data_IF_626695978885
#
_entry.id   IF_626695978885
#
_cell.length_a   1.000
_cell.length_b   1.000
_cell.length_c   1.000
_cell.angle_alpha   90.00
_cell.angle_beta   90.00
_cell.angle_gamma   90.00
#
_symmetry.space_group_name_H-M   'P 1'
#
loop_
_entity.id
_entity.type
_entity.pdbx_description
1 polymer ?
#
# COMPACT_ATOMS: atom_id res chain seq x y z
N UNK A 1 -0.37 -27.25 -9.37
CA UNK A 1 -0.65 -26.22 -9.62
C UNK A 1 -0.04 -24.66 -9.24
N UNK A 2 1.16 -24.46 -9.86
CA UNK A 2 2.18 -23.59 -8.55
C UNK A 2 2.49 -22.02 -10.17
N UNK A 3 1.97 -22.16 -10.95
CA UNK A 3 2.75 -21.01 -11.65
C UNK A 3 1.70 -20.27 -11.91
N UNK A 4 0.18 -20.31 -11.57
CA UNK A 4 -0.74 -18.77 -11.19
C UNK A 4 -0.70 -18.19 -10.41
N UNK A 5 -0.41 -19.05 -9.01
CA UNK A 5 0.23 -18.63 -7.59
C UNK A 5 1.20 -17.32 -7.60
N UNK A 6 2.18 -17.98 -7.89
CA UNK A 6 3.70 -17.58 -8.41
C UNK A 6 3.67 -16.23 -9.07
N UNK A 7 2.59 -16.14 -10.24
CA UNK A 7 2.52 -14.72 -10.91
C UNK A 7 2.03 -13.62 -10.44
N UNK A 8 0.81 -14.57 -9.30
CA UNK A 8 0.08 -13.13 -8.66
C UNK A 8 1.05 -12.44 -7.68
N UNK A 9 1.63 -13.70 -6.85
CA UNK A 9 2.49 -13.01 -6.14
C UNK A 9 3.80 -12.65 -6.63
N UNK A 10 4.20 -12.70 -7.94
CA UNK A 10 5.23 -11.80 -8.42
C UNK A 10 4.65 -10.52 -9.09
N UNK A 11 3.62 -10.35 -9.55
CA UNK A 11 3.15 -9.18 -10.44
C UNK A 11 3.07 -8.33 -8.74
N UNK A 12 2.50 -8.63 -7.98
CA UNK A 12 2.11 -7.99 -6.53
C UNK A 12 3.55 -7.45 -6.14
N UNK A 13 5.00 -8.27 -5.79
CA UNK A 13 5.74 -8.18 -5.60
C UNK A 13 6.92 -6.99 -6.89
N UNK A 14 6.50 -7.02 -7.95
CA UNK A 14 6.90 -6.17 -8.87
C UNK A 14 6.00 -4.71 -8.85
N UNK A 15 4.69 -4.67 -8.50
CA UNK A 15 4.19 -3.38 -7.72
C UNK A 15 4.76 -2.79 -6.69
N UNK A 16 5.07 -3.77 -5.44
CA UNK A 16 5.88 -3.13 -4.41
C UNK A 16 7.56 -2.16 -4.68
N UNK A 17 7.99 -3.41 -5.66
CA UNK A 17 8.90 -2.63 -6.30
C UNK A 17 9.02 -1.57 -7.03
N UNK A 18 8.62 -1.56 -7.57
CA UNK A 18 8.30 -0.09 -8.55
C UNK A 18 7.56 0.83 -7.76
N UNK A 19 6.57 0.28 -6.68
CA UNK A 19 6.03 1.76 -5.63
C UNK A 19 7.85 2.20 -4.95
N UNK A 20 8.28 2.01 -4.26
CA UNK A 20 9.33 2.27 -3.43
C UNK A 20 10.60 2.29 -4.27
N UNK A 21 11.02 2.10 -5.23
CA UNK A 21 12.19 1.94 -5.94
C UNK A 21 13.89 0.97 -5.27
N UNK A 22 12.95 0.16 -4.89
CA UNK A 22 13.83 -1.03 -4.05
C UNK A 22 13.42 -1.91 -4.23
N UNK A 23 14.14 -3.32 -4.36
CA UNK A 23 14.21 -4.82 -4.66
C UNK A 23 13.01 -5.58 -3.25
N UNK A 24 12.16 -5.90 -3.41
CA UNK A 24 11.50 -6.86 -1.67
C UNK A 24 12.47 -6.94 -0.90
N UNK A 25 13.36 -7.88 -1.36
CA UNK A 25 13.92 -8.47 -0.17
C UNK A 25 15.00 -7.30 0.90
N UNK A 26 15.61 -6.27 -0.35
CA UNK A 26 16.12 -5.08 0.36
C UNK A 26 15.09 -3.84 1.31
N UNK A 27 13.83 -4.00 0.36
CA UNK A 27 13.05 -3.36 1.24
C UNK A 27 12.69 -3.88 2.61
N UNK A 28 12.31 -5.32 2.51
CA UNK A 28 12.08 -5.78 3.95
C UNK A 28 13.31 -5.73 5.08
N UNK A 29 14.79 -5.57 4.38
CA UNK A 29 15.95 -5.50 4.93
C UNK A 29 15.64 -4.03 5.92
N UNK A 30 15.36 -2.86 5.27
CA UNK A 30 15.31 -1.52 5.02
C UNK A 30 14.66 -1.38 5.97
N UNK A 31 13.17 -2.08 6.34
CA UNK A 31 12.26 -2.00 7.41
C UNK A 31 12.56 -2.73 8.55
N UNK A 32 13.08 -3.72 8.42
CA UNK A 32 13.67 -4.15 9.50
C UNK A 32 15.03 -3.55 10.39
N UNK A 33 15.56 -2.60 9.60
CA UNK A 33 16.58 -2.06 10.25
C UNK A 33 16.33 -0.71 10.67
N UNK A 34 14.96 -0.11 10.15
CA UNK A 34 14.48 1.35 10.27
C UNK A 34 13.60 1.33 9.88
N UNK A 35 11.86 0.56 10.91
CA UNK A 35 10.78 0.50 11.00
C UNK A 35 9.69 1.82 11.02
N UNK A 36 10.44 2.78 11.50
CA UNK A 36 9.79 4.18 11.79
C UNK A 36 10.50 4.88 10.65
N UNK A 37 11.18 4.68 9.68
CA UNK A 37 11.62 4.77 8.41
C UNK A 37 10.74 5.70 7.23
N UNK A 38 9.68 4.32 7.40
CA UNK A 38 8.40 4.93 6.62
C UNK A 38 7.01 4.04 7.21
N UNK A 39 6.36 4.63 7.08
CA UNK A 39 5.16 3.82 7.93
C UNK A 39 4.28 2.63 6.34
N UNK A 40 4.12 3.64 5.63
CA UNK A 40 3.35 2.46 4.50
C UNK A 40 4.33 1.72 4.54
N UNK A 41 5.85 1.68 4.00
CA UNK A 41 6.86 0.19 3.74
C UNK A 41 6.96 -0.77 4.81
N UNK A 42 6.44 -0.28 6.12
CA UNK A 42 6.47 -1.53 6.93
C UNK A 42 5.02 -1.85 6.53
N UNK A 43 3.82 -1.02 6.42
CA UNK A 43 2.97 -1.61 6.62
C UNK A 43 2.36 -2.69 5.03
N UNK A 44 3.14 -2.38 4.24
CA UNK A 44 3.29 -2.85 3.03
C UNK A 44 4.09 -4.19 3.10
N UNK A 45 5.20 -4.49 3.40
CA UNK A 45 6.18 -5.60 4.05
C UNK A 45 5.13 -6.39 4.69
N UNK A 46 4.69 -5.77 5.86
CA UNK A 46 3.53 -6.80 6.87
C UNK A 46 2.39 -7.31 6.14
N UNK A 47 1.82 -7.06 4.96
CA UNK A 47 0.45 -7.11 4.49
C UNK A 47 1.00 -8.05 3.25
N UNK A 48 2.03 -7.87 2.73
CA UNK A 48 2.53 -8.67 2.16
C UNK A 48 2.91 -10.39 2.21
N UNK A 49 3.86 -10.11 3.46
CA UNK A 49 3.87 -11.52 4.11
C UNK A 49 2.89 -12.14 4.40
N UNK A 50 1.67 -11.28 4.77
CA UNK A 50 0.28 -11.95 5.10
C UNK A 50 -0.36 -12.69 4.35
N UNK A 51 -0.15 -12.13 2.94
CA UNK A 51 -0.46 -12.46 1.76
C UNK A 51 0.62 -13.80 1.21
N UNK A 52 1.56 -14.11 1.19
CA UNK A 52 2.27 -15.21 1.25
C UNK A 52 1.71 -16.38 2.37
N UNK A 53 1.45 -16.23 3.21
CA UNK A 53 0.71 -17.00 4.18
C UNK A 53 -0.48 -17.28 3.76
N UNK A 54 -1.18 -16.43 3.34
CA UNK A 54 -2.45 -16.77 2.98
C UNK A 54 -2.59 -17.43 0.99
N UNK A 55 -1.68 -17.46 0.64
CA UNK A 55 -1.23 -18.32 -0.61
C UNK A 55 -0.68 -19.49 -0.38
N UNK A 56 -0.05 -20.40 0.70
CA UNK A 56 0.50 -21.22 0.90
C UNK A 56 -0.73 -21.62 1.59
N UNK A 57 -1.83 -21.23 2.77
CA UNK A 57 -3.22 -22.12 3.06
C UNK A 57 -4.23 -22.24 2.27
N UNK A 58 -4.25 -21.42 0.96
CA UNK A 58 -4.78 -21.69 -0.76
C UNK A 58 -4.72 -23.06 -1.11
N UNK A 59 -3.02 -23.31 -1.28
CA UNK A 59 -2.44 -24.49 -1.80
C UNK A 59 -2.70 -25.89 -1.43
N UNK A 60 -2.87 -25.47 0.10
CA UNK A 60 -2.99 -26.55 0.94
C UNK A 60 -4.52 -26.80 1.00
N UNK A 61 -5.68 -26.14 0.66
CA UNK A 61 -7.03 -26.32 1.21
C UNK A 61 -7.24 -26.64 -0.36
N UNK A 62 -6.90 -26.47 -1.49
CA UNK A 62 -6.66 -27.07 -2.77
C UNK A 62 -5.92 -28.11 -2.93
N UNK A 63 -5.20 -28.61 -2.99
CA UNK A 63 -4.38 -29.88 -2.59
C UNK A 63 -5.48 -30.64 -2.02
N UNK A 64 -5.98 -30.66 -0.41
CA UNK A 64 -6.46 -31.52 0.24
C UNK A 64 -8.20 -31.52 -0.39
N UNK A 65 -8.50 -30.65 -1.02
CA UNK A 65 -10.21 -30.48 -1.87
C UNK A 65 -9.90 -31.71 -3.49
N UNK A 66 -8.67 -31.48 -4.08
CA UNK A 66 -8.59 -32.36 -5.01
C UNK A 66 -8.01 -33.89 -4.30
N UNK A 67 -7.13 -33.87 -3.59
CA UNK A 67 -7.24 -35.47 -2.85
C UNK A 67 -8.23 -35.98 -2.54
N UNK A 68 -9.47 -35.50 -1.73
CA UNK A 68 -10.25 -36.06 -1.36
C UNK A 68 -11.50 -36.37 -2.48
N UNK A 69 -11.50 -35.71 -3.92
CA UNK A 69 -12.01 -35.55 -5.03
C UNK A 69 -11.72 -36.91 -5.84
N UNK A 70 -10.39 -36.94 -5.92
CA UNK A 70 -10.00 -38.31 -6.18
C UNK A 70 -10.11 -39.58 -5.64
N UNK A 71 -10.22 -39.39 -4.28
CA UNK A 71 -10.69 -40.35 -3.45
C UNK A 71 -12.36 -40.79 -3.63
N UNK A 72 -12.96 -40.14 -3.63
CA UNK A 72 -14.48 -40.07 -3.49
C UNK A 72 -15.32 -41.43 -4.48
N UNK A 73 -16.31 -42.36 -4.82
CA UNK A 73 -16.45 -43.51 -5.11
C UNK A 73 -17.67 -42.66 -6.39
N UNK A 74 -17.91 -42.20 -6.88
CA UNK A 74 -19.01 -42.32 -7.94
C UNK A 74 -19.02 -40.66 -8.45
N UNK A 75 -19.89 -40.07 -9.10
CA UNK A 75 -20.33 -38.65 -9.82
C UNK A 75 -20.98 -37.90 -8.54
N UNK A 76 -20.81 -38.77 -7.09
CA UNK A 76 -21.76 -37.67 -5.87
C UNK A 76 -20.63 -37.33 -4.71
N UNK A 77 -20.91 -35.67 -4.79
CA UNK A 77 -19.92 -35.28 -4.16
C UNK A 77 -20.56 -35.44 -2.34
N UNK A 78 -19.37 -36.16 -1.28
CA UNK A 78 -20.13 -35.85 -0.34
C UNK A 78 -19.90 -34.38 0.42
N UNK A 79 -20.56 -34.63 1.88
CA UNK A 79 -20.44 -33.82 2.82
C UNK A 79 -18.95 -32.85 2.94
N UNK A 80 -18.33 -34.13 3.12
CA UNK A 80 -16.84 -33.66 3.44
C UNK A 80 -15.56 -33.30 2.15
N UNK A 81 -16.28 -33.18 1.20
CA UNK A 81 -15.82 -32.94 -0.24
C UNK A 81 -16.34 -31.33 -0.19
N UNK A 82 -17.52 -31.12 0.20
CA UNK A 82 -18.40 -29.87 0.22
C UNK A 82 -17.88 -28.79 1.09
N UNK A 83 -17.40 -29.56 2.34
CA UNK A 83 -17.01 -28.51 3.27
C UNK A 83 -14.92 -28.06 2.87
N UNK A 84 -14.59 -28.97 2.39
CA UNK A 84 -13.52 -28.61 1.69
C UNK A 84 -13.40 -27.12 0.48
N UNK A 85 -14.72 -27.66 -0.19
CA UNK A 85 -14.74 -26.65 -1.05
C UNK A 85 -15.38 -25.40 -0.74
N UNK A 86 -15.52 -25.33 0.95
CA UNK A 86 -16.05 -23.82 0.98
C UNK A 86 -14.63 -23.63 2.05
N UNK A 87 -13.59 -24.14 2.16
CA UNK A 87 -12.83 -24.14 2.99
C UNK A 87 -11.80 -23.21 1.73
N UNK A 88 -11.52 -23.50 0.76
CA UNK A 88 -10.91 -23.13 -0.46
C UNK A 88 -11.65 -21.89 -0.93
N UNK A 89 -12.78 -21.70 -0.71
CA UNK A 89 -13.74 -20.15 -0.82
C UNK A 89 -13.21 -19.21 0.35
N UNK A 90 -12.99 -19.86 1.43
CA UNK A 90 -12.85 -19.06 2.40
C UNK A 90 -11.50 -18.56 2.66
N UNK A 91 -10.38 -19.11 1.74
CA UNK A 91 -9.02 -19.15 1.48
C UNK A 91 -9.27 -18.07 0.42
N UNK A 92 -9.13 -18.37 -0.73
CA UNK A 92 -9.69 -16.94 -1.56
C UNK A 92 -9.92 -15.84 -0.82
N UNK A 93 -10.81 -15.73 -0.30
CA UNK A 93 -11.22 -15.01 0.21
C UNK A 93 -10.34 -13.81 0.95
N UNK A 94 -9.65 -14.85 1.75
CA UNK A 94 -8.72 -13.97 2.60
C UNK A 94 -7.59 -13.80 1.64
N UNK A 95 -6.96 -14.33 0.78
CA UNK A 95 -6.07 -13.68 -0.36
C UNK A 95 -6.14 -12.80 -1.02
N UNK A 96 -7.65 -12.74 -1.44
CA UNK A 96 -7.83 -11.56 -2.16
C UNK A 96 -7.66 -10.19 -1.62
N UNK A 97 -8.49 -10.37 -0.06
CA UNK A 97 -8.69 -9.42 0.97
C UNK A 97 -7.48 -8.91 1.43
N UNK A 98 -6.32 -9.89 1.43
CA UNK A 98 -4.75 -9.56 1.60
C UNK A 98 -4.00 -8.36 0.74
N UNK A 99 -4.36 -8.84 -0.87
CA UNK A 99 -3.93 -8.35 -2.28
C UNK A 99 -4.54 -6.96 -2.26
N UNK A 100 -5.77 -7.00 -1.87
CA UNK A 100 -6.57 -5.80 -2.02
C UNK A 100 -5.93 -4.54 -0.81
N UNK A 101 -5.23 -5.07 0.21
CA UNK A 101 -4.82 -3.86 0.60
C UNK A 101 -3.39 -3.77 0.52
N UNK A 102 -2.53 -4.66 0.34
CA UNK A 102 -0.80 -4.24 -0.96
C UNK A 102 -1.23 -3.47 -1.61
N UNK A 103 -2.08 -3.55 -2.71
CA UNK A 103 -2.61 -3.06 -4.04
C UNK A 103 -2.95 -1.35 -2.99
N UNK A 104 -3.78 -1.13 -2.22
CA UNK A 104 -4.07 -0.02 -1.47
C UNK A 104 -3.19 1.08 -1.27
N UNK A 105 -1.98 0.55 -0.99
CA UNK A 105 -0.32 1.30 -0.96
C UNK A 105 0.33 1.51 -1.64
N UNK A 106 0.49 0.08 -2.52
CA UNK A 106 1.11 0.18 -3.99
C UNK A 106 0.50 1.08 -4.97
N UNK A 107 -0.72 1.53 -4.85
CA UNK A 107 -1.35 2.61 -5.70
C UNK A 107 -1.62 3.66 -5.67
N UNK A 108 -0.73 4.77 -6.35
CA UNK A 108 -0.76 6.14 -6.31
C UNK A 108 -1.96 6.97 -6.18
N UNK A 109 -2.69 5.82 -7.08
CA UNK A 109 -4.46 6.45 -7.18
C UNK A 109 -5.07 6.70 -5.76
N UNK A 110 -4.63 5.71 -4.99
CA UNK A 110 -6.28 5.23 -4.20
C UNK A 110 -6.66 5.89 -3.29
N UNK A 111 -7.59 6.17 -2.87
CA UNK A 111 -7.96 6.98 -2.08
C UNK A 111 -7.48 7.50 -0.77
N UNK A 112 -6.83 8.71 -0.33
CA UNK A 112 -6.06 9.18 0.55
C UNK A 112 -4.52 8.81 0.66
N UNK A 113 -4.21 8.68 -0.93
CA UNK A 113 -2.67 8.45 -0.98
C UNK A 113 -2.30 9.16 -2.12
N UNK A 114 -3.11 10.66 -2.64
CA UNK A 114 -2.78 11.73 -3.57
C UNK A 114 -0.90 11.95 -3.17
N UNK A 115 0.11 11.73 -3.10
CA UNK A 115 1.90 11.71 -2.87
C UNK A 115 2.52 11.16 -3.40
N UNK A 116 3.79 12.45 -3.41
CA UNK A 116 4.63 11.34 -4.10
C UNK A 116 5.44 10.34 -3.16
N UNK A 117 5.53 8.53 -3.19
CA UNK A 117 6.16 7.87 -2.35
C UNK A 117 7.69 7.68 -2.19
N UNK A 118 8.10 8.72 -2.56
CA UNK A 118 9.42 8.98 -2.13
C UNK A 118 10.18 8.06 -0.96
N UNK A 119 10.26 7.21 -0.74
CA UNK A 119 11.17 6.65 0.69
C UNK A 119 12.00 7.69 1.21
N UNK A 120 11.90 7.98 2.63
CA UNK A 120 13.14 8.75 3.09
C UNK A 120 13.95 7.73 3.80
N UNK A 121 14.81 7.30 2.76
CA UNK A 121 15.99 6.55 2.95
C UNK A 121 16.99 6.21 1.74
N UNK A 122 16.06 6.15 0.33
CA UNK A 122 17.14 6.30 -0.72
C UNK A 122 17.59 7.80 -1.03
N UNK A 123 19.04 7.79 -0.61
CA UNK A 123 19.59 8.94 -0.72
C UNK A 123 19.55 9.78 -2.11
N UNK A 124 18.46 10.65 -2.13
CA UNK A 124 19.06 11.70 -3.31
C UNK A 124 19.10 12.68 -2.45
N UNK A 125 20.46 13.26 -2.08
CA UNK A 125 20.93 14.45 -1.58
C UNK A 125 20.77 14.88 -2.82
N UNK A 126 19.10 16.15 -3.25
CA UNK A 126 19.86 17.35 -3.69
C UNK A 126 18.44 18.44 -3.60
N UNK A 127 18.99 19.58 -2.94
CA UNK A 127 18.14 20.48 -3.53
C UNK A 127 17.00 20.81 -1.49
N UNK A 128 17.24 21.59 -0.91
CA UNK A 128 17.01 22.55 0.07
C UNK A 128 16.32 23.71 -0.88
N UNK A 129 15.14 23.34 -0.73
CA UNK A 129 14.36 24.47 -1.44
C UNK A 129 14.16 26.03 -0.46
N UNK A 130 14.44 27.40 -1.07
CA UNK A 130 14.39 28.43 0.30
C UNK A 130 13.13 28.29 1.10
N UNK A 131 12.80 28.27 2.39
CA UNK A 131 11.50 28.88 3.67
C UNK A 131 11.14 30.14 2.66
N UNK A 132 9.78 30.25 2.56
CA UNK A 132 9.17 31.39 2.34
C UNK A 132 8.71 31.91 3.72
N UNK A 133 9.73 32.55 4.47
CA UNK A 133 9.31 33.47 5.52
C UNK A 133 8.21 34.37 5.78
N UNK A 134 7.43 33.84 6.53
CA UNK A 134 6.06 34.17 6.51
C UNK A 134 6.05 35.30 7.91
N UNK A 135 6.58 36.22 7.94
CA UNK A 135 6.81 37.50 9.06
C UNK A 135 5.74 38.52 8.88
N UNK A 136 5.28 38.62 10.21
CA UNK A 136 3.89 39.36 9.82
C UNK A 136 4.01 40.81 9.16
N UNK A 137 3.48 41.55 8.83
CA UNK A 137 3.57 43.46 8.47
C UNK A 137 3.38 44.10 9.37
N UNK A 138 3.69 45.31 9.80
CA UNK A 138 3.13 45.89 10.87
C UNK A 138 2.20 47.31 10.63
N UNK A 139 1.52 46.83 11.28
CA UNK A 139 0.27 47.81 10.44
C UNK A 139 1.10 49.52 10.77
N UNK A 140 1.00 50.59 10.53
CA UNK A 140 0.55 51.78 10.40
C UNK A 140 -0.18 52.87 10.03
N UNK A 141 -0.88 52.65 11.17
CA UNK A 141 -2.35 54.02 11.32
C UNK A 141 -1.09 55.33 10.98
N UNK A 142 -2.17 56.47 10.04
CA UNK A 142 -1.60 57.91 10.47
C UNK A 142 -3.13 58.48 10.26
N UNK A 143 -3.55 58.89 12.06
CA UNK A 143 -4.50 60.03 12.41
C UNK A 143 -4.73 61.29 11.54
N UNK A 144 -5.21 62.50 12.25
CA UNK A 144 -5.93 62.94 11.32
C UNK A 144 -5.90 64.63 10.87
N UNK A 145 -6.46 65.38 9.90
CA UNK A 145 -6.78 66.87 9.60
C UNK A 145 -5.47 67.58 9.52
N UNK A 146 -6.12 68.51 8.23
CA UNK A 146 -6.56 70.00 8.43
C UNK A 146 -7.26 70.10 7.13
N UNK A 147 -8.14 71.85 6.58
CA UNK A 147 -9.04 71.84 6.12
C UNK A 147 -8.00 73.21 5.63
N UNK A 148 -8.03 73.51 4.74
CA UNK A 148 -7.68 75.07 4.21
C UNK A 148 -8.56 75.62 2.77
N UNK A 149 -8.93 76.75 2.69
CA UNK A 149 -9.83 76.95 1.67
C UNK A 149 -9.28 78.36 0.66
N UNK A 150 -9.31 78.42 -0.80
CA UNK A 150 -8.95 80.05 -1.19
C UNK A 150 -9.31 79.53 -2.97
N UNK A 151 -10.15 79.82 -3.18
CA UNK A 151 -10.82 80.85 -3.94
C UNK A 151 -10.33 80.97 -5.85
N UNK A 152 -11.07 81.09 -6.83
CA UNK A 152 -11.05 82.16 -8.10
C UNK A 152 -9.98 81.74 -9.40
N UNK A 153 -11.43 80.99 -10.26
CA UNK A 153 -11.23 82.24 -11.36
C UNK A 153 -12.59 82.08 -12.15
#
# INVERSE_FOLDING_TARGET
MSDDADDVLGVIAQQIEARFQMPLADLRRAVAAAPHASNDATVVVKWYGMLVEAQEVLEKAEDALVAALDRAPGDVLDDPAMELAHQVNAAVAVRDGRAMVVRHYTDPNSPGRRGPGAWRGAEAAHRRTPALQTAPAPSASPTPSVPVRGAVR
#
